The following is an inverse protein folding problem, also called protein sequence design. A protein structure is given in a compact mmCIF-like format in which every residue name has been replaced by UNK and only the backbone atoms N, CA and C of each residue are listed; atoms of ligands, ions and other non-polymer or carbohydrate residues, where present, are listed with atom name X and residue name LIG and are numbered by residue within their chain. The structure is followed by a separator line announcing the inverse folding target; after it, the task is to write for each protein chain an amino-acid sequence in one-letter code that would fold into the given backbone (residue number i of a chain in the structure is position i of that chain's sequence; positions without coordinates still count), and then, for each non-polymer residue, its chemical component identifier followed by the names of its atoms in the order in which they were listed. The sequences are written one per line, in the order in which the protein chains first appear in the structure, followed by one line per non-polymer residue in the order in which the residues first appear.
data_IF_632713046557
#
_entry.id   IF_632713046557
#
_cell.length_a   1.000
_cell.length_b   1.000
_cell.length_c   1.000
_cell.angle_alpha   90.00
_cell.angle_beta   90.00
_cell.angle_gamma   90.00
#
_symmetry.space_group_name_H-M   'P 1'
#
loop_
_entity.id
_entity.type
_entity.pdbx_description
1 polymer ?
#
# COMPACT_ATOMS: atom_id res chain seq x y z
N UNK A 1 7.12 9.81 -8.94
CA UNK A 1 6.76 10.58 -7.28
C UNK A 1 7.71 9.16 -6.25
N UNK A 2 7.71 9.66 -5.47
CA UNK A 2 8.14 8.82 -4.38
C UNK A 2 7.97 8.86 -2.67
N UNK A 3 7.53 8.36 -2.36
CA UNK A 3 6.99 7.91 -1.06
C UNK A 3 7.52 7.42 -0.04
N UNK A 4 7.68 7.98 1.52
CA UNK A 4 8.48 7.67 2.17
C UNK A 4 7.70 6.71 3.24
N UNK A 5 7.83 5.67 3.38
CA UNK A 5 6.48 5.06 4.58
C UNK A 5 7.41 4.56 5.84
N UNK A 6 6.92 4.97 6.97
CA UNK A 6 7.55 4.39 8.67
C UNK A 6 6.94 3.52 8.90
N UNK A 7 7.07 2.15 9.09
CA UNK A 7 6.77 0.86 10.11
C UNK A 7 7.16 1.07 11.46
N UNK A 8 6.09 1.02 12.24
CA UNK A 8 6.44 1.02 13.28
C UNK A 8 6.58 -0.39 14.15
N UNK A 9 6.14 -1.64 13.30
CA UNK A 9 6.33 -2.86 13.78
C UNK A 9 7.22 -3.38 12.82
N UNK A 10 7.58 -5.02 13.41
CA UNK A 10 8.71 -5.97 12.26
C UNK A 10 7.29 -6.45 11.26
N UNK A 11 6.14 -7.12 11.47
CA UNK A 11 5.17 -7.03 10.41
C UNK A 11 3.80 -5.65 10.33
N UNK A 12 4.03 -5.38 9.16
CA UNK A 12 2.72 -4.31 9.27
C UNK A 12 2.06 -4.25 7.73
N UNK A 13 0.98 -3.91 7.92
CA UNK A 13 0.50 -3.46 7.04
C UNK A 13 -0.21 -2.18 7.09
N UNK A 14 0.13 -1.28 6.08
CA UNK A 14 -0.36 0.56 5.66
C UNK A 14 -0.83 0.27 4.80
N UNK A 15 -2.01 1.39 4.85
CA UNK A 15 -3.05 1.62 3.89
C UNK A 15 -2.41 2.35 3.19
N UNK A 16 -1.99 2.48 1.67
CA UNK A 16 -1.50 3.67 1.11
C UNK A 16 -2.46 4.37 0.28
N UNK A 17 -3.73 3.78 0.14
CA UNK A 17 -4.57 4.53 -1.00
C UNK A 17 -4.42 5.81 -1.06
N UNK A 18 -5.03 6.23 -0.07
CA UNK A 18 -4.87 7.90 -0.29
C UNK A 18 -3.78 8.38 -0.71
N UNK A 19 -2.56 8.04 -0.42
CA UNK A 19 -1.31 8.32 -1.07
C UNK A 19 -1.42 8.66 -2.72
N UNK A 20 -1.87 7.03 -3.11
CA UNK A 20 -1.84 6.73 -4.61
C UNK A 20 -2.87 7.49 -4.93
N UNK A 21 -3.95 7.86 -4.62
CA UNK A 21 -4.97 8.51 -5.31
C UNK A 21 -4.66 9.89 -5.28
N UNK A 22 -4.07 10.35 -4.35
CA UNK A 22 -3.56 12.18 -4.33
C UNK A 22 -2.47 12.01 -5.47
N UNK A 23 -1.36 11.11 -5.53
CA UNK A 23 -0.67 10.88 -6.52
C UNK A 23 -1.04 10.68 -8.12
N UNK A 24 -1.99 10.30 -7.76
CA UNK A 24 -2.70 9.66 -9.54
C UNK A 24 -3.42 10.84 -9.63
N UNK A 25 -4.28 11.90 -9.07
CA UNK A 25 -4.67 13.07 -8.90
C UNK A 25 -3.78 14.33 -9.52
N UNK A 26 -2.40 14.34 -9.13
CA UNK A 26 -1.80 14.96 -9.10
C UNK A 26 -1.38 15.40 -10.53
N UNK A 27 -1.48 14.25 -11.28
CA UNK A 27 -0.82 13.43 -12.51
C UNK A 27 -1.55 14.18 -13.71
N UNK A 28 -2.62 14.48 -13.56
CA UNK A 28 -3.73 14.66 -14.39
C UNK A 28 -4.08 13.83 -15.45
N UNK A 29 -3.65 12.68 -15.19
CA UNK A 29 -3.72 11.67 -15.80
C UNK A 29 -5.61 11.12 -15.95
N UNK A 30 -6.30 10.91 -16.59
CA UNK A 30 -7.70 11.02 -16.59
C UNK A 30 -7.53 9.06 -17.01
N UNK A 31 -6.97 8.51 -17.73
CA UNK A 31 -7.37 7.52 -18.03
C UNK A 31 -5.70 6.39 -18.60
N UNK A 32 -5.41 5.58 -17.40
CA UNK A 32 -3.94 4.90 -17.48
C UNK A 32 -4.13 3.78 -16.63
N UNK A 33 -2.61 3.67 -16.46
CA UNK A 33 -2.47 2.47 -15.19
C UNK A 33 -1.15 3.24 -14.14
N UNK A 34 -1.46 3.03 -12.85
CA UNK A 34 -1.02 3.49 -12.11
C UNK A 34 0.01 2.10 -11.74
N UNK A 35 1.49 2.17 -11.72
CA UNK A 35 2.46 1.32 -11.66
C UNK A 35 3.20 1.39 -9.80
N UNK A 36 2.08 0.67 -8.72
CA UNK A 36 3.03 0.50 -7.55
C UNK A 36 4.47 -0.03 -7.39
N UNK A 37 5.53 0.33 -6.96
CA UNK A 37 7.28 -0.69 -6.80
C UNK A 37 7.39 -0.59 -5.27
N UNK A 38 7.93 -1.46 -5.05
CA UNK A 38 8.61 -1.21 -3.38
C UNK A 38 10.14 -1.94 -3.52
N UNK A 39 10.91 -0.73 -3.73
CA UNK A 39 12.45 -1.26 -3.87
C UNK A 39 12.76 -1.98 -2.60
N UNK A 40 12.24 -2.70 -2.01
CA UNK A 40 12.89 -3.46 -0.89
C UNK A 40 12.26 -5.22 -0.61
N UNK A 41 13.25 -5.64 -0.85
CA UNK A 41 13.17 -7.26 -0.84
C UNK A 41 12.23 -7.65 0.51
N UNK A 42 12.19 -7.00 1.44
CA UNK A 42 11.19 -7.23 2.56
C UNK A 42 10.16 -6.56 2.82
N UNK A 43 10.00 -6.29 1.97
CA UNK A 43 8.46 -5.71 1.92
C UNK A 43 8.04 -5.78 0.39
N UNK A 44 6.54 -5.70 0.84
CA UNK A 44 5.42 -5.35 -0.98
C UNK A 44 4.27 -4.88 -0.70
N UNK A 45 4.08 -5.42 -2.20
CA UNK A 45 2.45 -4.51 -1.76
C UNK A 45 1.38 -5.34 -2.32
N UNK A 46 0.32 -5.08 -1.58
CA UNK A 46 -0.95 -6.16 -2.58
C UNK A 46 -2.04 -5.25 -2.15
N UNK A 47 -3.21 -5.46 -2.83
CA UNK A 47 -4.23 -5.15 -2.58
C UNK A 47 -5.38 -6.16 -2.15
N UNK A 48 -5.78 -6.12 -1.21
CA UNK A 48 -6.89 -6.65 -0.19
C UNK A 48 -8.06 -5.52 0.69
N UNK A 49 -9.00 -6.17 0.97
CA UNK A 49 -9.94 -5.82 2.21
C UNK A 49 -9.55 -4.68 2.94
N UNK A 50 -10.27 -3.62 3.02
CA UNK A 50 -9.56 -2.47 3.82
C UNK A 50 -10.83 -1.93 5.05
N UNK A 51 -12.35 -2.47 4.77
CA UNK A 51 -13.48 -2.70 5.54
C UNK A 51 -13.14 -3.27 7.04
N UNK A 52 -12.42 -4.50 7.18
CA UNK A 52 -12.65 -5.75 8.06
C UNK A 52 -10.78 -5.45 8.96
N UNK A 53 -10.63 -5.29 9.49
CA UNK A 53 -9.46 -4.94 10.35
C UNK A 53 -8.76 -6.23 10.87
N UNK A 54 -9.62 -7.44 11.09
CA UNK A 54 -9.41 -8.59 11.28
C UNK A 54 -8.69 -9.28 9.92
N UNK A 55 -9.30 -9.12 8.64
CA UNK A 55 -8.40 -9.73 7.53
C UNK A 55 -6.73 -9.63 7.63
N UNK A 56 -6.74 -8.01 7.97
CA UNK A 56 -5.21 -7.77 8.28
C UNK A 56 -3.94 -8.46 8.99
N UNK A 57 -5.10 -8.57 10.29
CA UNK A 57 -4.36 -9.69 11.47
C UNK A 57 -4.16 -11.38 11.11
N UNK A 58 -5.22 -11.87 10.13
CA UNK A 58 -5.60 -12.95 9.57
C UNK A 58 -4.41 -13.14 9.12
N UNK A 59 -4.10 -12.31 7.76
CA UNK A 59 -2.50 -12.60 6.62
C UNK A 59 -1.38 -12.04 7.43
N UNK A 60 -1.56 -11.64 8.58
CA UNK A 60 -0.44 -11.10 9.55
C UNK A 60 -0.12 -12.57 10.34
N UNK A 61 -0.80 -12.98 10.35
CA UNK A 61 -0.73 -14.35 11.42
C UNK A 61 -0.72 -15.54 11.03
N UNK A 62 -1.33 -15.81 9.32
CA UNK A 62 -0.51 -16.66 8.71
C UNK A 62 0.13 -16.67 7.74
N UNK A 63 1.11 -15.99 7.87
CA UNK A 63 2.67 -15.73 6.99
C UNK A 63 3.29 -15.94 7.55
#
# INVERSE_FOLDING_TARGET
MRCKIQTTKPQQFINITDMVSNEVKNSNVRDGIAVIYVPHTTAGVTINENADPDVVRDMISAL
#
